data_IF_043751341152
#
_entry.id   IF_043751341152
#
_cell.length_a   1.000
_cell.length_b   1.000
_cell.length_c   1.000
_cell.angle_alpha   90.00
_cell.angle_beta   90.00
_cell.angle_gamma   90.00
#
_symmetry.space_group_name_H-M   'P 1'
#
loop_
_entity.id
_entity.type
_entity.pdbx_description
1 polymer ?
#
# COMPACT_ATOMS: atom_id res chain seq x y z
N UNK A 1 15.40 2.38 4.15
CA UNK A 1 15.86 3.23 4.93
C UNK A 1 14.69 4.08 6.06
N UNK A 2 13.96 3.64 6.77
CA UNK A 2 13.32 4.39 7.45
C UNK A 2 13.93 5.81 7.63
N UNK A 3 13.67 6.42 7.85
CA UNK A 3 13.89 8.02 7.39
C UNK A 3 12.61 8.51 8.37
N UNK A 4 12.78 9.19 9.75
CA UNK A 4 11.95 9.90 10.40
C UNK A 4 11.71 10.92 9.61
N UNK A 5 10.61 10.87 9.18
CA UNK A 5 9.98 11.78 8.52
C UNK A 5 9.11 12.57 10.16
N UNK A 6 9.73 13.92 10.78
CA UNK A 6 9.27 14.71 12.18
C UNK A 6 8.16 14.78 12.03
N UNK A 7 7.35 14.51 12.63
CA UNK A 7 5.61 14.67 12.10
C UNK A 7 5.34 16.41 12.05
N UNK A 8 4.54 15.86 11.13
CA UNK A 8 4.35 17.96 10.25
C UNK A 8 2.94 17.49 11.51
N UNK A 9 3.35 19.13 12.64
CA UNK A 9 2.62 19.40 13.55
C UNK A 9 0.90 19.36 12.95
N UNK A 10 0.15 18.38 13.32
CA UNK A 10 -0.95 19.02 13.10
C UNK A 10 -1.28 17.33 12.11
N UNK A 11 -0.23 16.57 11.89
CA UNK A 11 -1.20 15.33 11.00
C UNK A 11 -1.73 14.17 12.03
N UNK A 12 -2.16 13.08 11.35
CA UNK A 12 -3.27 12.13 12.01
C UNK A 12 -2.86 10.95 10.63
N UNK A 13 -2.65 10.15 11.23
CA UNK A 13 -2.70 8.57 10.74
C UNK A 13 -4.64 8.06 10.89
N UNK A 14 -4.79 7.70 9.71
CA UNK A 14 -6.11 7.40 9.31
C UNK A 14 -6.27 5.87 10.45
N UNK A 15 -7.63 6.07 10.60
CA UNK A 15 -8.00 4.08 11.12
C UNK A 15 -8.08 3.56 10.09
N UNK A 16 -8.30 2.12 10.69
CA UNK A 16 -8.15 1.02 9.81
C UNK A 16 -9.96 1.35 8.87
N UNK A 17 -10.98 1.75 9.55
CA UNK A 17 -12.09 2.16 8.67
C UNK A 17 -12.09 3.14 7.97
N UNK A 18 -11.34 4.30 8.07
CA UNK A 18 -11.11 5.34 6.87
C UNK A 18 -10.78 4.96 6.13
N UNK A 19 -9.20 4.14 6.01
CA UNK A 19 -8.82 4.05 5.10
C UNK A 19 -9.59 2.94 4.39
N UNK A 20 -9.85 2.33 4.50
CA UNK A 20 -10.86 1.34 3.66
C UNK A 20 -11.75 1.87 3.16
N UNK A 21 -12.87 3.08 3.47
CA UNK A 21 -13.57 3.84 3.36
C UNK A 21 -13.10 4.83 2.10
N UNK A 22 -12.21 5.12 2.68
CA UNK A 22 -10.97 6.05 1.54
C UNK A 22 -10.68 5.26 0.18
N UNK A 23 -9.90 4.65 0.53
CA UNK A 23 -9.62 3.41 -0.93
C UNK A 23 -10.54 3.05 -1.75
N UNK A 24 -11.62 2.74 -0.97
CA UNK A 24 -12.94 2.20 -1.89
C UNK A 24 -12.98 3.19 -2.68
N UNK A 25 -13.46 4.53 -2.17
CA UNK A 25 -14.14 5.68 -2.57
C UNK A 25 -13.38 6.23 -4.40
N UNK A 26 -12.13 5.63 -4.47
CA UNK A 26 -11.00 5.37 -5.64
C UNK A 26 -10.99 4.66 -6.23
N UNK A 27 -11.45 3.10 -6.30
CA UNK A 27 -11.69 1.99 -6.35
C UNK A 27 -9.98 1.42 -6.21
N UNK A 28 -9.70 1.41 -5.24
CA UNK A 28 -8.05 0.63 -5.09
C UNK A 28 -8.82 -0.52 -4.23
N UNK A 29 -7.96 -1.70 -4.28
CA UNK A 29 -8.83 -2.93 -3.99
C UNK A 29 -7.90 -3.47 -2.69
N UNK A 30 -8.43 -3.19 -1.60
CA UNK A 30 -7.57 -3.58 -0.68
C UNK A 30 -8.51 -4.58 -0.21
N UNK A 31 -7.72 -5.72 0.27
CA UNK A 31 -8.79 -6.78 1.23
C UNK A 31 -9.30 -6.59 2.43
N UNK A 32 -9.80 -7.24 2.13
CA UNK A 32 -11.38 -7.36 2.80
C UNK A 32 -10.32 -7.60 4.76
N UNK A 33 -10.31 -6.91 5.24
CA UNK A 33 -10.02 -6.83 6.98
C UNK A 33 -11.42 -7.11 7.84
N UNK A 34 -10.80 -7.72 9.00
CA UNK A 34 -12.06 -7.44 10.00
C UNK A 34 -10.77 -7.66 11.39
N UNK A 35 -11.07 -6.28 12.36
CA UNK A 35 -10.72 -6.60 13.60
C UNK A 35 -11.54 -6.92 14.59
N UNK A 36 -10.62 -7.84 15.71
CA UNK A 36 -11.83 -9.10 16.75
C UNK A 36 -10.68 -8.92 17.83
N UNK A 37 -11.04 -9.22 18.85
CA UNK A 37 -10.82 -9.14 20.15
C UNK A 37 -10.63 -10.63 21.01
N UNK A 38 -11.44 -11.78 20.62
CA UNK A 38 -11.13 -12.91 20.87
C UNK A 38 -11.00 -14.04 19.29
N UNK A 39 -11.07 -15.37 19.90
CA UNK A 39 -10.66 -16.37 18.90
C UNK A 39 -12.17 -17.18 18.55
N UNK A 40 -13.14 -16.70 19.04
CA UNK A 40 -14.30 -17.17 18.43
C UNK A 40 -14.67 -15.98 17.27
N UNK A 41 -14.21 -15.00 17.63
CA UNK A 41 -14.79 -13.26 16.51
C UNK A 41 -13.95 -13.70 15.41
N UNK A 42 -12.41 -14.04 15.76
CA UNK A 42 -11.62 -14.49 14.73
C UNK A 42 -12.02 -15.90 13.74
N UNK A 43 -12.49 -16.61 14.16
CA UNK A 43 -13.07 -17.90 14.02
C UNK A 43 -14.62 -17.44 12.45
N UNK A 44 -15.28 -16.28 13.56
CA UNK A 44 -16.67 -16.01 12.88
C UNK A 44 -16.32 -15.43 11.33
N UNK A 45 -15.47 -13.97 12.07
CA UNK A 45 -14.63 -13.56 10.58
C UNK A 45 -14.23 -14.25 9.53
N UNK A 46 -13.59 -15.18 9.96
CA UNK A 46 -12.54 -16.33 8.78
C UNK A 46 -13.62 -16.73 8.03
N UNK A 47 -14.56 -17.82 8.66
CA UNK A 47 -15.90 -18.07 7.99
C UNK A 47 -16.34 -17.16 6.92
N UNK A 48 -16.81 -15.64 7.24
CA UNK A 48 -17.45 -14.93 6.84
C UNK A 48 -16.49 -14.75 5.16
N UNK A 49 -14.86 -14.41 5.48
CA UNK A 49 -13.79 -13.90 4.34
C UNK A 49 -14.18 -15.22 3.27
N UNK A 50 -13.81 -16.18 4.04
CA UNK A 50 -13.51 -17.63 3.13
C UNK A 50 -12.03 -18.22 3.66
N UNK A 51 -11.77 -19.04 3.55
CA UNK A 51 -10.18 -19.29 4.03
C UNK A 51 -9.63 -19.27 2.42
N UNK A 52 -8.05 -19.73 2.64
CA UNK A 52 -7.84 -19.48 3.33
C UNK A 52 -7.52 -18.12 4.13
N UNK A 53 -7.14 -17.89 5.70
CA UNK A 53 -6.94 -16.43 6.55
C UNK A 53 -5.83 -16.26 6.51
N UNK A 54 -5.08 -15.00 6.71
CA UNK A 54 -4.05 -14.52 7.83
C UNK A 54 -4.49 -13.85 8.82
N UNK A 55 -3.90 -14.47 10.27
CA UNK A 55 -4.03 -13.32 11.03
C UNK A 55 -2.83 -12.41 11.81
N UNK A 56 -2.97 -10.77 11.78
CA UNK A 56 -2.42 -10.23 11.94
C UNK A 56 -2.33 -8.76 13.59
N UNK A 57 -1.00 -9.11 14.65
CA UNK A 57 -1.01 -8.31 15.29
C UNK A 57 -1.10 -7.27 14.89
N UNK A 58 -2.16 -5.94 15.75
CA UNK A 58 -2.11 -4.87 15.77
C UNK A 58 -1.38 -4.19 16.68
N UNK A 59 -0.75 -4.97 17.10
CA UNK A 59 0.01 -3.89 18.51
C UNK A 59 1.57 -3.78 17.69
N UNK A 60 1.56 -2.01 17.46
CA UNK A 60 3.09 -1.65 17.55
C UNK A 60 4.53 -2.20 17.19
N UNK A 61 4.44 -3.04 18.53
CA UNK A 61 6.01 -3.47 18.31
C UNK A 61 6.04 -4.51 17.47
N UNK A 62 4.48 -5.19 17.07
CA UNK A 62 4.64 -6.87 16.68
C UNK A 62 4.02 -6.15 14.93
N UNK A 63 3.65 -5.42 14.48
CA UNK A 63 2.96 -4.65 13.18
C UNK A 63 4.28 -4.94 12.50
N UNK A 64 3.44 -5.43 11.26
CA UNK A 64 4.86 -5.85 9.99
C UNK A 64 5.68 -6.70 10.50
N UNK A 65 5.86 -6.98 11.82
CA UNK A 65 7.20 -7.73 11.99
C UNK A 65 6.77 -9.54 11.64
N UNK A 66 6.75 -10.03 10.36
CA UNK A 66 7.09 -11.14 10.21
C UNK A 66 7.69 -12.19 11.22
N UNK A 67 8.66 -11.69 11.40
CA UNK A 67 9.95 -12.55 11.64
C UNK A 67 10.09 -12.77 13.65
N UNK A 68 9.19 -11.61 13.89
CA UNK A 68 8.81 -12.08 15.42
C UNK A 68 7.08 -12.55 15.69
N UNK A 69 6.50 -12.96 14.22
CA UNK A 69 5.42 -13.99 14.59
C UNK A 69 3.74 -13.21 14.37
N UNK A 70 4.66 -12.21 14.45
CA UNK A 70 3.37 -10.88 13.96
C UNK A 70 2.49 -11.13 13.14
N UNK A 71 2.51 -12.09 12.21
CA UNK A 71 1.83 -12.94 11.04
C UNK A 71 1.60 -14.10 11.33
N UNK A 72 -0.03 -14.72 11.36
CA UNK A 72 -0.05 -16.37 10.81
C UNK A 72 -0.39 -16.50 9.49
N UNK A 73 -0.33 -17.28 8.84
CA UNK A 73 -0.56 -17.37 7.49
C UNK A 73 -1.14 -18.89 7.10
N UNK A 74 -1.58 -19.26 6.22
CA UNK A 74 -2.24 -20.27 5.88
C UNK A 74 -3.07 -21.26 6.70
N UNK A 75 -4.33 -20.63 7.29
CA UNK A 75 -4.71 -20.81 8.29
C UNK A 75 -6.38 -21.33 7.27
N UNK A 76 -6.33 -22.62 7.01
CA UNK A 76 -6.76 -23.31 6.37
C UNK A 76 -8.41 -23.47 7.10
N UNK A 77 -8.75 -23.65 7.98
CA UNK A 77 -9.70 -24.03 9.03
C UNK A 77 -9.89 -23.01 9.99
N UNK A 78 -11.01 -23.23 10.92
CA UNK A 78 -11.47 -22.89 12.34
C UNK A 78 -10.52 -23.39 13.59
N UNK A 79 -9.97 -24.56 13.39
CA UNK A 79 -8.65 -24.84 14.15
C UNK A 79 -7.24 -24.39 14.05
N UNK A 80 -6.97 -24.38 13.10
CA UNK A 80 -5.97 -23.53 12.70
C UNK A 80 -5.90 -22.42 13.13
N UNK A 81 -7.10 -21.44 13.04
CA UNK A 81 -7.40 -19.54 13.63
C UNK A 81 -7.46 -19.80 14.94
N UNK A 82 -8.00 -20.69 15.48
CA UNK A 82 -7.62 -20.78 17.22
C UNK A 82 -6.21 -20.91 17.33
N UNK A 83 -5.65 -21.85 17.25
CA UNK A 83 -4.21 -22.21 17.26
C UNK A 83 -3.32 -20.63 17.36
N UNK A 84 -3.63 -20.57 16.12
CA UNK A 84 -2.92 -19.08 15.65
C UNK A 84 -3.40 -17.86 16.70
N UNK A 85 -4.61 -17.35 16.92
CA UNK A 85 -5.03 -16.35 17.53
C UNK A 85 -3.73 -16.49 19.54
N UNK A 86 -3.96 -17.88 20.11
CA UNK A 86 -3.47 -18.05 21.15
C UNK A 86 -2.44 -18.05 21.00
N UNK A 87 -1.71 -18.13 19.59
CA UNK A 87 0.08 -17.78 19.57
C UNK A 87 0.59 -16.22 19.35
N UNK A 88 -0.87 -15.04 19.48
CA UNK A 88 -0.27 -14.29 19.09
C UNK A 88 -0.46 -13.60 20.83
N UNK A 89 0.58 -12.69 21.52
CA UNK A 89 0.69 -12.73 22.75
C UNK A 89 -0.27 -11.36 22.64
N UNK A 90 -1.02 -11.87 24.03
CA UNK A 90 -2.44 -11.45 24.51
C UNK A 90 -2.22 -9.65 24.45
N UNK A 91 -3.10 -8.87 24.48
CA UNK A 91 -3.74 -7.77 25.12
C UNK A 91 -3.71 -6.68 23.78
N UNK A 92 -3.37 -6.81 22.83
CA UNK A 92 -4.02 -6.08 22.04
C UNK A 92 -4.88 -6.58 20.36
N UNK A 93 -5.89 -6.14 20.04
CA UNK A 93 -6.90 -7.07 18.94
C UNK A 93 -5.97 -7.03 17.82
N UNK A 94 -6.54 -8.33 17.05
CA UNK A 94 -5.77 -8.86 16.02
C UNK A 94 -6.69 -8.70 14.70
N UNK A 95 -6.12 -8.33 13.51
CA UNK A 95 -6.75 -8.57 12.48
C UNK A 95 -6.71 -9.85 11.57
N UNK A 96 -8.13 -10.54 11.23
CA UNK A 96 -8.33 -11.13 10.20
C UNK A 96 -8.20 -10.58 8.75
N UNK A 97 -7.59 -11.54 7.46
CA UNK A 97 -7.71 -11.17 6.53
C UNK A 97 -7.86 -11.95 5.60
N UNK A 98 -8.63 -11.88 3.90
CA UNK A 98 -7.94 -13.01 3.25
C UNK A 98 -6.47 -13.14 2.97
N UNK A 99 -6.33 -14.28 2.84
CA UNK A 99 -4.84 -14.76 2.05
C UNK A 99 -4.49 -14.16 0.45
N UNK A 100 -3.85 -13.44 0.07
CA UNK A 100 -3.70 -12.95 -1.22
C UNK A 100 -2.47 -14.33 -1.71
N UNK A 101 -2.88 -15.12 -2.81
CA UNK A 101 -2.46 -16.50 -3.49
C UNK A 101 -1.13 -15.37 -3.76
N UNK A 102 0.29 -16.25 -4.35
CA UNK A 102 1.45 -15.96 -4.27
C UNK A 102 1.59 -15.19 -5.70
N UNK A 103 2.56 -14.25 -5.54
CA UNK A 103 3.07 -13.09 -6.64
C UNK A 103 3.99 -12.02 -6.14
N UNK A 104 4.01 -10.96 -7.18
CA UNK A 104 5.32 -10.23 -7.09
C UNK A 104 4.75 -9.56 -5.78
N UNK A 105 5.29 -8.89 -5.38
CA UNK A 105 5.20 -8.00 -4.04
C UNK A 105 5.78 -6.99 -4.50
N UNK A 106 5.19 -5.45 -4.43
CA UNK A 106 5.27 -4.54 -5.05
C UNK A 106 4.83 -3.12 -3.76
N UNK A 107 5.77 -1.89 -3.82
CA UNK A 107 5.16 -0.85 -2.95
C UNK A 107 4.87 0.30 -3.91
N UNK A 108 3.35 0.65 -3.42
CA UNK A 108 3.39 2.24 -3.82
C UNK A 108 3.02 3.44 -2.91
N UNK A 109 3.60 4.36 -3.22
CA UNK A 109 3.63 5.53 -2.04
C UNK A 109 3.41 6.81 -2.86
N UNK A 110 2.31 7.69 -1.68
CA UNK A 110 2.41 9.14 -1.91
C UNK A 110 2.95 9.65 -0.94
N UNK A 111 4.31 10.61 -1.05
CA UNK A 111 4.92 11.23 -0.42
C UNK A 111 4.68 12.69 -0.05
N UNK A 112 4.36 13.64 0.50
CA UNK A 112 4.45 14.88 0.23
C UNK A 112 6.04 15.57 0.49
N UNK A 113 6.65 16.35 -0.51
CA UNK A 113 7.55 16.85 -0.71
C UNK A 113 7.39 18.20 -0.37
N UNK A 114 8.66 19.11 0.33
CA UNK A 114 8.98 20.81 0.84
C UNK A 114 8.90 21.29 -0.73
N UNK A 115 9.69 20.56 -1.41
CA UNK A 115 9.99 21.26 -2.93
C UNK A 115 9.00 20.93 -4.08
N UNK A 116 8.63 20.00 -3.83
CA UNK A 116 7.61 19.48 -5.37
C UNK A 116 5.99 19.29 -4.98
N UNK A 117 5.91 19.44 -3.79
CA UNK A 117 4.33 18.89 -3.30
C UNK A 117 4.15 17.09 -2.80
N UNK A 118 2.77 16.72 -3.39
CA UNK A 118 2.74 15.37 -3.35
C UNK A 118 3.36 14.85 -4.44
N UNK A 119 4.35 13.66 -4.46
CA UNK A 119 4.91 12.97 -5.33
C UNK A 119 4.81 11.41 -5.15
N UNK A 120 4.08 10.53 -6.53
CA UNK A 120 3.71 9.35 -5.97
C UNK A 120 5.37 8.34 -6.52
N UNK A 121 5.61 7.07 -5.67
CA UNK A 121 6.48 6.54 -5.94
C UNK A 121 5.67 4.96 -6.47
N UNK A 122 6.86 4.32 -6.87
CA UNK A 122 6.63 3.03 -6.97
C UNK A 122 8.01 2.38 -6.57
N UNK A 123 7.87 1.29 -5.97
CA UNK A 123 9.14 0.64 -6.31
C UNK A 123 8.77 -1.59 -5.77
N UNK A 124 9.85 -2.47 -6.16
CA UNK A 124 9.79 -3.68 -5.50
C UNK A 124 9.52 -3.89 -4.23
N UNK A 125 8.65 -4.85 -3.72
CA UNK A 125 8.42 -4.68 -2.12
C UNK A 125 9.68 -5.79 -2.38
N UNK A 126 10.36 -5.85 -0.62
CA UNK A 126 11.91 -6.56 0.00
C UNK A 126 12.78 -6.38 0.65
N UNK A 127 13.12 -7.35 1.22
CA UNK A 127 14.75 -6.37 2.24
C UNK A 127 15.58 -5.82 1.28
N UNK A 128 15.65 -6.70 0.30
CA UNK A 128 17.28 -6.60 -0.88
C UNK A 128 16.65 -4.87 -1.64
N UNK A 129 15.34 -4.83 -1.96
CA UNK A 129 15.03 -3.05 -2.72
C UNK A 129 14.85 -2.38 -1.82
N UNK A 130 14.48 -2.64 -0.63
CA UNK A 130 14.17 -1.33 0.86
C UNK A 130 15.92 -0.99 1.00
N UNK A 131 16.51 -2.15 1.09
CA UNK A 131 18.25 -1.55 1.19
C UNK A 131 18.91 -1.11 0.38
N UNK A 132 18.68 -1.07 -0.90
CA UNK A 132 19.21 -0.48 -2.34
C UNK A 132 18.76 0.59 -2.36
N UNK A 133 17.59 1.11 -1.75
CA UNK A 133 16.83 1.99 -2.10
C UNK A 133 15.99 2.02 -3.56
N UNK A 134 15.30 1.23 -4.54
CA UNK A 134 15.55 0.86 -5.58
C UNK A 134 13.71 1.21 -5.88
N UNK A 135 13.70 2.79 -5.89
CA UNK A 135 12.39 3.36 -5.94
C UNK A 135 12.39 4.13 -7.18
N UNK A 136 11.29 4.61 -8.26
CA UNK A 136 11.16 5.43 -8.92
C UNK A 136 10.26 6.61 -8.42
N UNK A 137 10.11 7.77 -8.87
CA UNK A 137 9.46 9.04 -8.58
C UNK A 137 8.77 9.76 -9.67
N UNK A 138 7.55 10.58 -9.39
CA UNK A 138 6.66 11.07 -10.21
C UNK A 138 5.80 11.72 -9.46
N UNK A 139 6.19 13.53 -9.90
CA UNK A 139 5.26 14.61 -9.70
C UNK A 139 3.36 13.78 -9.96
N UNK A 140 2.70 14.87 -9.25
CA UNK A 140 1.57 15.04 -9.52
C UNK A 140 1.01 16.48 -10.47
N UNK A 141 0.11 15.80 -11.59
CA UNK A 141 -0.52 14.85 -11.77
C UNK A 141 0.27 13.79 -13.18
N UNK A 142 0.07 12.55 -12.78
CA UNK A 142 0.49 11.39 -13.32
C UNK A 142 -0.48 11.11 -15.02
N UNK A 143 0.39 11.01 -15.70
CA UNK A 143 -0.39 10.57 -17.18
C UNK A 143 -0.03 9.14 -17.17
N UNK A 144 -0.68 8.87 -17.77
CA UNK A 144 -0.74 7.10 -18.50
C UNK A 144 0.75 6.59 -18.96
N UNK A 145 1.28 7.81 -19.88
CA UNK A 145 2.89 7.44 -20.12
C UNK A 145 3.92 7.44 -19.47
N UNK A 146 3.30 8.30 -17.53
CA UNK A 146 4.30 8.84 -16.57
C UNK A 146 4.15 7.17 -15.98
N UNK A 147 3.13 6.92 -15.78
CA UNK A 147 2.63 5.39 -15.14
C UNK A 147 3.17 4.26 -16.01
N UNK A 148 3.70 4.74 -17.24
CA UNK A 148 4.04 3.20 -17.82
C UNK A 148 5.48 3.26 -17.49
N UNK A 149 6.34 4.49 -17.62
CA UNK A 149 7.45 4.50 -17.21
C UNK A 149 8.03 4.29 -16.04
N UNK A 150 7.38 5.02 -15.01
CA UNK A 150 7.07 4.50 -13.42
C UNK A 150 7.32 3.05 -13.16
N UNK A 151 6.54 2.83 -13.80
CA UNK A 151 6.57 0.77 -13.28
C UNK A 151 7.72 0.07 -13.58
N UNK A 152 8.26 0.39 -14.61
CA UNK A 152 9.85 0.22 -15.47
C UNK A 152 11.03 0.36 -15.03
N UNK A 153 10.44 1.78 -13.97
CA UNK A 153 12.30 2.18 -13.88
C UNK A 153 12.50 1.62 -12.61
N UNK A 154 12.17 1.32 -11.64
CA UNK A 154 12.95 0.05 -10.80
C UNK A 154 14.25 -0.79 -11.44
N UNK A 155 15.17 -0.81 -10.92
CA UNK A 155 16.08 -1.71 -11.53
C UNK A 155 15.56 -3.13 -11.18
N UNK A 156 14.83 -3.77 -10.35
CA UNK A 156 13.92 -4.49 -9.77
C UNK A 156 12.73 -4.97 -10.89
N UNK A 157 12.42 -4.18 -11.68
CA UNK A 157 11.49 -4.37 -13.15
C UNK A 157 11.47 -5.93 -13.40
N UNK A 158 12.65 -6.36 -14.01
CA UNK A 158 12.00 -7.83 -14.79
C UNK A 158 11.83 -8.73 -13.79
N UNK A 159 11.60 -8.74 -12.60
CA UNK A 159 10.94 -9.55 -12.02
C UNK A 159 9.69 -9.39 -12.03
N UNK A 160 8.77 -8.06 -12.56
CA UNK A 160 7.55 -8.32 -13.00
C UNK A 160 7.24 -8.84 -14.60
N UNK A 161 8.41 -8.75 -15.38
CA UNK A 161 8.07 -8.50 -16.63
C UNK A 161 8.29 -10.76 -17.12
N UNK A 162 8.50 -11.63 -16.13
CA UNK A 162 9.15 -12.73 -16.18
C UNK A 162 10.50 -12.73 -15.74
N UNK A 163 10.97 -13.36 -14.80
CA UNK A 163 12.55 -13.71 -14.33
C UNK A 163 12.51 -14.79 -14.16
N UNK A 164 13.62 -16.43 -14.53
CA UNK A 164 13.91 -17.44 -13.82
C UNK A 164 12.70 -18.44 -14.13
N UNK A 165 12.27 -17.79 -15.28
CA UNK A 165 10.43 -19.13 -15.42
C UNK A 165 9.29 -18.49 -14.77
N UNK A 166 9.44 -17.57 -14.20
CA UNK A 166 8.00 -16.83 -13.21
C UNK A 166 7.31 -16.12 -15.11
N UNK A 167 6.23 -16.27 -15.13
CA UNK A 167 5.27 -15.41 -16.04
C UNK A 167 5.09 -13.92 -15.60
N UNK A 168 5.05 -13.28 -16.40
CA UNK A 168 5.16 -11.84 -16.62
C UNK A 168 3.89 -11.70 -15.59
N UNK A 169 3.66 -10.49 -14.75
CA UNK A 169 2.49 -9.87 -14.36
C UNK A 169 1.67 -9.02 -15.03
N UNK A 170 0.53 -8.78 -14.54
CA UNK A 170 -0.23 -8.10 -15.06
C UNK A 170 0.17 -6.60 -14.44
N UNK A 171 0.80 -5.78 -15.28
CA UNK A 171 1.58 -4.66 -15.43
C UNK A 171 0.56 -3.41 -15.39
N UNK A 172 -0.67 -3.59 -16.51
CA UNK A 172 -1.92 -2.58 -16.73
C UNK A 172 -2.49 -2.33 -15.46
N UNK A 173 -2.65 -3.56 -14.53
CA UNK A 173 -3.51 -3.41 -13.56
C UNK A 173 -1.97 -2.48 -12.62
N UNK A 174 -1.09 -2.43 -11.87
CA UNK A 174 0.10 -1.75 -11.57
C UNK A 174 -0.32 -0.10 -12.38
N UNK A 175 -0.06 0.30 -13.57
CA UNK A 175 -0.26 1.21 -14.16
C UNK A 175 -1.65 1.58 -13.96
N UNK A 176 -2.74 1.25 -13.98
CA UNK A 176 -4.08 1.82 -13.35
C UNK A 176 -4.16 1.75 -11.86
N UNK A 177 -3.70 1.06 -11.09
CA UNK A 177 -3.55 1.56 -9.22
C UNK A 177 -2.80 2.79 -9.36
N UNK A 178 -1.68 3.12 -9.74
CA UNK A 178 -0.27 4.27 -9.94
C UNK A 178 -1.47 5.66 -10.14
N UNK A 179 -2.21 5.39 -11.19
CA UNK A 179 -3.88 6.65 -11.80
C UNK A 179 -4.27 6.76 -10.88
N UNK A 180 -5.09 6.09 -9.92
CA UNK A 180 -6.19 6.28 -9.11
C UNK A 180 -5.47 6.64 -7.56
N UNK A 181 -4.01 6.31 -7.18
CA UNK A 181 -3.62 6.66 -6.40
C UNK A 181 -2.79 8.05 -6.39
N UNK A 182 -2.41 8.31 -8.00
CA UNK A 182 -2.14 9.76 -8.16
C UNK A 182 -3.47 10.67 -8.48
N UNK A 183 -4.88 9.95 -8.80
CA UNK A 183 -5.81 11.00 -8.66
C UNK A 183 -6.58 10.90 -7.07
N UNK A 184 -6.25 10.31 -6.43
CA UNK A 184 -6.31 10.41 -4.62
C UNK A 184 -6.09 11.64 -4.36
N UNK A 185 -4.21 11.50 -4.51
CA UNK A 185 -3.69 12.65 -4.18
C UNK A 185 -3.74 14.10 -4.50
N UNK A 186 -3.99 13.65 -5.70
CA UNK A 186 -4.58 15.52 -6.90
C UNK A 186 -5.90 15.82 -5.82
N UNK A 187 -7.21 15.37 -5.77
CA UNK A 187 -8.13 15.57 -5.21
C UNK A 187 -7.93 15.99 -3.53
N UNK A 188 -7.18 15.46 -2.86
CA UNK A 188 -6.83 14.93 -1.66
C UNK A 188 -6.07 16.15 -0.92
N UNK A 189 -5.36 17.22 -0.95
CA UNK A 189 -3.93 17.89 -0.68
C UNK A 189 -3.68 17.63 0.57
N UNK A 190 -4.56 17.41 1.45
CA UNK A 190 -4.43 16.82 2.67
C UNK A 190 -3.75 15.70 2.92
N UNK A 191 -3.52 14.40 2.10
CA UNK A 191 -2.95 13.68 1.88
C UNK A 191 -1.60 13.69 2.20
N UNK A 192 -0.71 13.67 3.23
CA UNK A 192 0.67 14.39 3.30
C UNK A 192 1.58 12.75 2.96
N UNK A 193 0.56 11.85 3.16
CA UNK A 193 1.05 10.13 2.93
C UNK A 193 0.26 9.26 3.21
N UNK A 194 0.54 8.33 1.88
CA UNK A 194 -0.19 7.19 1.70
C UNK A 194 0.80 5.89 1.30
N UNK A 195 0.54 5.06 2.27
CA UNK A 195 1.12 3.79 1.97
C UNK A 195 0.40 2.45 1.35
N UNK A 196 0.89 1.70 0.41
CA UNK A 196 0.10 0.41 0.30
C UNK A 196 1.38 -0.43 -0.32
N UNK A 197 1.23 -1.88 0.73
CA UNK A 197 2.25 -2.34 1.23
C UNK A 197 1.54 -3.76 1.92
N UNK A 198 2.16 -4.96 1.47
CA UNK A 198 2.03 -5.45 -0.28
C UNK A 198 1.12 -5.06 -1.05
N UNK A 199 1.51 -4.38 -2.12
CA UNK A 199 0.75 -4.24 -3.26
C UNK A 199 1.16 -5.49 -4.05
N UNK A 200 0.55 -6.46 -4.44
CA UNK A 200 0.49 -8.05 -4.97
C UNK A 200 -0.42 -8.21 -6.23
N UNK A 201 1.09 -8.39 -7.12
CA UNK A 201 0.48 -8.23 -8.24
C UNK A 201 0.36 -9.74 -8.71
N UNK A 202 -0.60 -10.48 -9.69
CA UNK A 202 -0.04 -11.51 -9.98
C UNK A 202 -0.37 -11.84 -11.97
N UNK A 203 -0.47 -12.74 -12.84
CA UNK A 203 -0.76 -12.83 -14.26
C UNK A 203 -2.05 -12.28 -14.25
N UNK A 204 -2.15 -11.46 -15.41
CA UNK A 204 -3.32 -10.77 -16.18
C UNK A 204 -4.79 -11.79 -16.25
N UNK A 205 -4.69 -12.85 -16.12
CA UNK A 205 -5.53 -14.11 -15.92
C UNK A 205 -6.30 -14.03 -14.64
N UNK A 206 -7.38 -14.58 -14.32
CA UNK A 206 -7.93 -14.64 -13.83
C UNK A 206 -7.00 -15.31 -12.00
N UNK A 207 -6.38 -14.57 -11.23
CA UNK A 207 -5.11 -15.00 -10.24
C UNK A 207 -5.88 -15.22 -8.78
N UNK A 208 -6.36 -14.02 -8.44
CA UNK A 208 -6.81 -14.11 -6.66
C UNK A 208 -8.28 -13.68 -6.51
N UNK A 209 -9.44 -14.57 -7.07
CA UNK A 209 -10.82 -14.28 -6.64
C UNK A 209 -11.19 -13.33 -7.88
N UNK A 210 -11.15 -13.80 -9.25
CA UNK A 210 -11.13 -12.75 -10.17
C UNK A 210 -10.13 -11.71 -10.48
N UNK A 211 -9.21 -11.38 -9.55
CA UNK A 211 -8.07 -10.29 -9.50
C UNK A 211 -6.57 -10.59 -10.27
N UNK A 212 -5.63 -9.74 -11.22
CA UNK A 212 -4.94 -9.81 -11.21
C UNK A 212 -3.91 -8.79 -10.54
N UNK A 213 -4.29 -8.24 -9.13
CA UNK A 213 -3.91 -7.21 -8.77
C UNK A 213 -4.95 -7.16 -7.14
N UNK A 214 -3.89 -7.53 -5.62
CA UNK A 214 -4.63 -6.67 -4.72
C UNK A 214 -3.69 -6.31 -3.47
N UNK A 215 -4.49 -5.39 -2.86
CA UNK A 215 -3.28 -4.90 -2.20
C UNK A 215 -3.68 -5.11 -0.50
N UNK A 216 -2.66 -5.26 0.19
CA UNK A 216 -2.90 -6.39 1.41
C UNK A 216 -2.87 -5.56 2.71
N UNK A 217 -2.51 -4.47 2.37
CA UNK A 217 -1.91 -3.66 3.57
C UNK A 217 -1.69 -1.96 3.09
N UNK A 218 -2.08 -1.19 3.93
CA UNK A 218 -2.32 0.56 3.57
C UNK A 218 -2.50 1.36 5.12
N UNK A 219 -1.66 2.29 5.05
CA UNK A 219 -1.47 3.37 5.80
C UNK A 219 -1.85 4.66 5.38
N UNK A 220 -2.79 5.54 6.00
CA UNK A 220 -2.63 7.32 5.09
C UNK A 220 -2.60 8.09 6.19
N UNK A 221 -1.70 8.64 6.19
CA UNK A 221 -1.85 10.32 7.19
C UNK A 221 -2.12 11.97 6.06
N UNK A 222 -2.91 12.04 7.03
CA UNK A 222 -3.93 13.45 6.61
C UNK A 222 -2.62 14.50 7.62
N UNK A 223 -3.03 15.68 7.26
CA UNK A 223 -2.92 16.69 7.62
C UNK A 223 -2.26 18.29 6.76
N UNK A 224 -2.49 19.44 7.73
CA UNK A 224 -2.23 20.47 6.72
C UNK A 224 -1.30 20.23 5.23
N UNK A 225 -1.15 20.56 4.01
CA UNK A 225 -0.28 20.72 3.09
C UNK A 225 1.13 21.20 3.13
N UNK A 226 1.82 20.74 3.27
CA UNK A 226 3.16 21.58 3.42
C UNK A 226 4.24 22.46 2.11
N UNK A 227 3.97 22.02 1.00
CA UNK A 227 3.86 22.49 -0.32
C UNK A 227 3.11 23.49 -0.13
N UNK A 228 3.53 25.17 0.07
CA UNK A 228 3.26 25.97 -0.67
C UNK A 228 2.64 26.02 -1.97
N UNK A 229 1.18 25.56 -2.63
CA UNK A 229 0.92 25.54 -4.27
C UNK A 229 1.02 27.00 -3.76
N UNK A 230 1.63 27.98 -4.94
CA UNK A 230 1.50 29.00 -5.18
C UNK A 230 0.79 29.28 -6.37
N UNK A 231 -0.64 29.21 -6.20
CA UNK A 231 -1.58 29.49 -7.37
C UNK A 231 -1.60 30.83 -7.93
N UNK A 232 -0.68 31.56 -7.31
CA UNK A 232 -0.21 33.17 -7.89
C UNK A 232 -0.42 33.08 -9.58
N UNK A 233 -0.68 33.54 -10.09
CA UNK A 233 -0.44 33.55 -11.46
C UNK A 233 1.16 33.88 -11.86
N UNK A 234 1.27 32.52 -12.57
CA UNK A 234 2.83 32.47 -13.14
C UNK A 234 3.09 33.79 -14.30
N UNK A 235 3.40 34.98 -13.45
CA UNK A 235 3.59 35.96 -14.17
C UNK A 235 4.86 35.71 -14.75
N UNK A 236 5.08 35.62 -16.20
CA UNK A 236 6.14 35.62 -16.83
C UNK A 236 7.06 37.11 -16.64
N UNK A 237 8.38 36.53 -15.83
CA UNK A 237 9.25 37.72 -15.33
C UNK A 237 9.14 38.36 -17.17
N UNK A 238 9.04 40.15 -17.06
CA UNK A 238 9.36 40.67 -17.94
C UNK A 238 10.58 41.67 -17.59
N UNK A 239 11.80 41.00 -18.08
CA UNK A 239 13.01 42.25 -17.62
C UNK A 239 12.40 43.23 -18.50
N UNK A 240 12.59 44.48 -17.07
CA UNK A 240 12.42 46.00 -17.15
C UNK A 240 13.27 46.11 -18.87
N UNK A 241 12.24 46.48 -19.72
CA UNK A 241 12.53 47.41 -20.96
C UNK A 241 12.86 48.91 -20.93
N UNK A 242 14.35 49.46 -21.23
CA UNK A 242 14.95 50.45 -20.73
C UNK A 242 13.82 51.96 -20.83
#
# INVERSE_FOLDING_TARGET
>A
MLGALAGTPGSLDLTDEETMALLRAYGIPLLGTRRVEDADAAVAAAAEIGYPVVLKSTAPWLRDRRDLGGMRFDLADAEDVRAAFAAIPAGDPVIVQEQAAPGVGTVVEVVDDPSFGALVSFGLGGVATDLLGDRAYRTLPLTDTDAHELVREPRAWPLLNGYRGSAPVDTAALEELLLRVARLADDLPEVLGLTLEPVIVGPADAWHGGRSLVVAGAAIRVGPPTARIDQGPRRMFRPNTP
#
